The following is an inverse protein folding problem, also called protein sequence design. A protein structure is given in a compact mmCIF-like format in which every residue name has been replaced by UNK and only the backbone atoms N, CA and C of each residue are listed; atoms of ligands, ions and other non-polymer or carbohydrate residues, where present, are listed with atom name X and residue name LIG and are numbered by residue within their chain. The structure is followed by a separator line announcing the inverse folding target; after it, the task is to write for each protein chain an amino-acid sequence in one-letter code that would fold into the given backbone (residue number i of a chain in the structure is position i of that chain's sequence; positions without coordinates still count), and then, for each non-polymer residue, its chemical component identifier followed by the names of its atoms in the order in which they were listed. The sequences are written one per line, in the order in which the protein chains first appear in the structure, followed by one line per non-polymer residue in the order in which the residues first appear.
data_IF_121442984037
#
_entry.id   IF_121442984037
#
_cell.length_a   1.000
_cell.length_b   1.000
_cell.length_c   1.000
_cell.angle_alpha   90.00
_cell.angle_beta   90.00
_cell.angle_gamma   90.00
#
_symmetry.space_group_name_H-M   'P 1'
#
loop_
_entity.id
_entity.type
_entity.pdbx_description
1 polymer ?
#
# COMPACT_ATOMS: atom_id res chain seq x y z
N UNK A 1 1.72 7.07 -12.31
CA UNK A 1 0.64 6.60 -11.98
C UNK A 1 0.60 7.74 -11.02
N UNK A 2 -1.06 8.50 -10.96
CA UNK A 2 -0.96 9.56 -9.98
C UNK A 2 -1.66 8.84 -8.00
N UNK A 3 -1.13 9.36 -7.54
CA UNK A 3 -2.21 9.57 -5.95
C UNK A 3 -3.09 9.32 -5.88
N UNK A 4 -4.58 9.64 -6.75
CA UNK A 4 -5.47 10.12 -6.66
C UNK A 4 -6.01 8.76 -7.06
N UNK A 5 -5.10 7.63 -7.80
CA UNK A 5 -5.43 6.52 -8.12
C UNK A 5 -4.91 5.53 -7.34
N UNK A 6 -4.93 5.78 -5.94
CA UNK A 6 -4.59 4.75 -4.95
C UNK A 6 -5.23 5.19 -3.82
N UNK A 7 -5.48 4.35 -2.56
CA UNK A 7 -5.89 3.90 -1.80
C UNK A 7 -5.24 3.59 -0.26
N UNK A 8 -5.20 4.01 0.72
CA UNK A 8 -4.76 3.45 1.67
C UNK A 8 -6.00 2.39 2.25
N UNK A 9 -5.38 1.37 2.61
CA UNK A 9 -6.85 0.04 3.14
C UNK A 9 -5.22 -0.75 4.55
N UNK A 10 -5.90 -0.58 5.69
CA UNK A 10 -5.61 -0.86 6.52
C UNK A 10 -6.21 -2.73 6.74
N UNK A 11 -5.57 -3.91 7.65
CA UNK A 11 -6.32 -4.50 7.40
C UNK A 11 -5.97 -5.67 8.44
N UNK A 12 -6.40 -5.52 9.29
CA UNK A 12 -6.12 -6.48 10.57
C UNK A 12 -6.70 -8.18 10.97
N UNK A 13 -5.70 -9.23 10.99
CA UNK A 13 -6.33 -10.15 10.95
C UNK A 13 -6.35 -10.55 12.30
N UNK A 14 -5.51 -10.13 13.55
CA UNK A 14 -5.44 -10.10 15.17
C UNK A 14 -5.03 -9.06 15.85
N UNK A 15 -4.74 -9.00 16.96
CA UNK A 15 -4.57 -8.35 18.27
C UNK A 15 -3.23 -7.81 18.24
N UNK A 16 -2.27 -8.53 17.59
CA UNK A 16 -0.79 -8.07 17.90
C UNK A 16 -0.70 -7.08 16.48
N UNK A 17 0.68 -6.57 17.05
CA UNK A 17 0.75 -5.43 15.72
C UNK A 17 1.47 -6.41 14.79
N UNK A 18 1.94 -6.99 14.30
CA UNK A 18 2.18 -7.99 13.57
C UNK A 18 1.37 -8.54 12.58
N UNK A 19 0.32 -8.50 12.73
CA UNK A 19 -1.35 -8.95 12.46
C UNK A 19 -1.85 -7.70 11.60
N UNK A 20 -1.56 -6.74 12.07
CA UNK A 20 -1.94 -5.54 11.22
C UNK A 20 -1.16 -5.12 9.60
N UNK A 21 -1.49 -4.99 8.59
CA UNK A 21 -1.13 -4.71 7.18
C UNK A 21 -1.75 -3.26 7.05
N UNK A 22 -0.47 -2.37 6.29
CA UNK A 22 -0.79 -1.36 5.69
C UNK A 22 -0.70 -1.39 4.30
N UNK A 23 -1.53 -1.12 3.40
CA UNK A 23 -1.40 -1.57 1.92
C UNK A 23 -1.63 0.03 1.45
N UNK A 24 -1.12 0.35 0.72
CA UNK A 24 -1.17 1.28 -0.66
C UNK A 24 -2.08 0.03 -1.88
N UNK A 25 -2.88 0.83 -1.87
CA UNK A 25 -4.02 -0.01 -3.20
C UNK A 25 -4.44 0.75 -4.29
N UNK A 26 -4.05 0.40 -6.27
CA UNK A 26 -4.34 0.73 -7.00
C UNK A 26 -6.06 0.75 -7.23
N UNK A 27 -6.17 1.44 -7.08
CA UNK A 27 -8.01 1.71 -7.38
C UNK A 27 -8.03 1.35 -8.75
N UNK A 28 -7.29 1.21 -9.81
CA UNK A 28 -7.28 1.29 -11.27
C UNK A 28 -7.09 -0.69 -11.30
N UNK A 29 -6.81 -1.13 -10.64
CA UNK A 29 -6.91 -2.34 -10.12
C UNK A 29 -8.11 -3.24 -9.14
N UNK A 30 -7.99 -2.42 -8.00
CA UNK A 30 -9.21 -2.85 -7.22
C UNK A 30 -9.82 -1.30 -6.84
N UNK A 31 -11.06 -1.22 -7.41
CA UNK A 31 -11.59 -0.27 -7.37
C UNK A 31 -12.54 -0.51 -5.87
N UNK A 32 -12.65 0.84 -5.07
CA UNK A 32 -12.56 0.27 -3.55
C UNK A 32 -12.25 -0.47 -2.53
N UNK A 33 -10.73 -0.77 -3.05
CA UNK A 33 -9.94 -1.59 -1.83
C UNK A 33 -9.85 -3.00 -2.35
N UNK A 34 -9.35 -3.88 -1.61
CA UNK A 34 -9.00 -5.17 -1.61
C UNK A 34 -10.22 -5.84 -1.14
N UNK A 35 -10.67 -6.89 -1.75
CA UNK A 35 -11.50 -7.73 -1.06
C UNK A 35 -11.03 -8.90 -0.38
N UNK A 36 -10.69 -8.46 1.17
CA UNK A 36 -10.09 -8.91 2.05
C UNK A 36 -10.84 -10.76 2.54
N UNK A 37 -12.43 -10.53 2.37
CA UNK A 37 -13.02 -11.69 2.43
C UNK A 37 -12.48 -13.01 1.41
N UNK A 38 -11.94 -12.85 0.13
CA UNK A 38 -11.65 -13.85 -0.93
C UNK A 38 -10.37 -14.40 -0.46
N UNK A 39 -9.62 -13.28 0.15
CA UNK A 39 -7.69 -13.32 0.54
C UNK A 39 -7.88 -14.20 1.46
N UNK A 40 -8.78 -14.11 2.80
CA UNK A 40 -8.84 -14.70 3.79
C UNK A 40 -8.85 -16.68 3.53
N UNK A 41 -9.63 -16.69 2.28
CA UNK A 41 -9.76 -18.19 1.82
C UNK A 41 -8.49 -18.69 0.67
N UNK A 42 -7.70 -17.95 0.94
CA UNK A 42 -6.59 -18.11 -0.06
C UNK A 42 -5.10 -19.17 0.62
N UNK A 43 -4.47 -19.86 -0.20
CA UNK A 43 -3.62 -20.52 0.68
C UNK A 43 -2.23 -19.50 1.32
N UNK A 44 -1.62 -19.08 2.58
CA UNK A 44 -0.85 -18.30 2.74
C UNK A 44 0.41 -17.96 2.13
N UNK A 45 0.89 -19.25 1.68
CA UNK A 45 1.84 -19.32 1.32
C UNK A 45 2.03 -18.61 -0.04
N UNK A 46 0.73 -18.36 -0.33
CA UNK A 46 0.97 -17.43 -1.84
C UNK A 46 0.21 -15.99 -1.40
N UNK A 47 0.10 -15.23 -0.23
CA UNK A 47 -0.61 -14.38 0.35
C UNK A 47 0.13 -13.42 0.08
N UNK A 48 1.51 -13.04 -0.32
CA UNK A 48 2.24 -11.90 -1.15
C UNK A 48 1.41 -11.64 -3.26
N UNK A 49 1.96 -12.43 -3.13
CA UNK A 49 1.44 -12.81 -4.79
C UNK A 49 -0.27 -12.29 -5.09
N UNK A 50 -0.98 -13.03 -4.37
CA UNK A 50 -2.56 -12.92 -3.78
C UNK A 50 -3.00 -10.75 -3.67
N UNK A 51 -2.20 -10.40 -2.65
CA UNK A 51 -2.22 -9.13 -2.38
C UNK A 51 -1.47 -8.11 -3.69
N UNK A 52 -0.56 -8.65 -4.85
CA UNK A 52 -0.13 -7.94 -5.55
C UNK A 52 -1.52 -7.97 -6.69
N UNK A 53 -1.59 -9.66 -7.23
CA UNK A 53 -2.68 -9.62 -8.15
C UNK A 53 -3.63 -8.66 -7.86
N UNK A 54 -4.27 -8.52 -6.62
CA UNK A 54 -5.14 -8.02 -6.42
C UNK A 54 -5.36 -6.38 -6.18
N UNK A 55 -4.06 -5.85 -6.59
CA UNK A 55 -3.79 -4.40 -6.66
C UNK A 55 -2.63 -4.00 -5.29
N UNK A 56 -2.62 -4.39 -4.30
CA UNK A 56 -1.79 -4.06 -3.65
C UNK A 56 -0.39 -3.68 -4.15
N UNK A 57 0.23 -2.46 -4.44
CA UNK A 57 1.82 -1.97 -5.01
C UNK A 57 2.46 -1.74 -3.53
N UNK A 58 2.37 -1.65 -2.61
CA UNK A 58 2.91 -1.68 -1.49
C UNK A 58 2.48 -2.19 -0.28
N UNK A 59 3.01 -3.22 1.04
CA UNK A 59 2.18 -3.91 2.08
C UNK A 59 3.41 -3.73 2.83
N UNK A 60 3.08 -3.32 4.18
CA UNK A 60 3.97 -3.06 4.89
C UNK A 60 3.17 -3.76 6.36
N UNK A 61 3.85 -4.37 7.43
CA UNK A 61 3.53 -5.17 8.70
C UNK A 61 3.32 -3.83 9.62
N UNK A 62 3.08 -4.45 10.73
CA UNK A 62 2.75 -3.28 11.71
C UNK A 62 3.74 -2.72 12.33
N UNK A 63 4.71 -3.58 12.55
CA UNK A 63 6.86 -3.71 12.61
C UNK A 63 7.14 -2.66 11.58
N UNK A 64 6.88 -3.04 10.46
CA UNK A 64 7.50 -2.92 9.49
C UNK A 64 6.80 -0.78 9.40
N UNK A 65 5.74 -1.00 9.66
CA UNK A 65 5.02 0.69 9.50
C UNK A 65 6.17 1.57 11.07
N UNK A 66 5.60 0.60 12.18
CA UNK A 66 6.38 1.28 13.07
C UNK A 66 7.64 1.89 13.18
N UNK A 67 8.98 1.20 12.84
CA UNK A 67 10.10 1.18 12.53
C UNK A 67 10.05 2.63 11.04
N UNK A 68 9.62 2.62 10.52
CA UNK A 68 9.45 3.73 9.34
C UNK A 68 8.60 4.98 10.37
N UNK A 69 7.96 4.94 11.18
CA UNK A 69 7.20 5.86 11.39
C UNK A 69 8.44 6.72 13.31
N UNK A 70 9.46 5.57 12.90
CA UNK A 70 10.13 6.03 14.12
C UNK A 70 11.39 6.49 13.45
N UNK A 71 11.43 5.93 12.16
CA UNK A 71 12.30 6.53 11.73
C UNK A 71 11.88 8.09 10.91
N UNK A 72 10.97 8.55 10.61
CA UNK A 72 10.06 9.73 10.23
C UNK A 72 10.18 9.62 8.77
N UNK A 73 9.74 8.04 8.02
CA UNK A 73 9.86 8.19 6.55
C UNK A 73 8.33 7.73 6.53
N UNK A 74 7.43 7.33 7.33
CA UNK A 74 6.19 7.20 7.51
C UNK A 74 5.07 8.63 8.40
N UNK A 75 4.31 9.06 7.83
CA UNK A 75 3.56 10.17 9.16
C UNK A 75 2.55 9.35 9.30
N UNK A 76 2.34 9.75 10.58
CA UNK A 76 0.96 8.51 11.20
C UNK A 76 -0.57 9.31 10.48
N UNK A 77 -0.36 11.01 10.76
CA UNK A 77 -1.54 11.93 10.13
C UNK A 77 -1.80 12.30 8.74
N UNK A 78 -0.90 11.64 7.75
CA UNK A 78 -0.60 11.50 6.34
C UNK A 78 -0.31 10.35 5.73
N UNK A 79 -1.17 8.69 6.52
CA UNK A 79 -0.05 7.65 6.04
C UNK A 79 -0.55 7.45 4.99
N UNK A 80 -1.29 7.97 3.95
CA UNK A 80 -1.62 7.51 2.92
C UNK A 80 -0.50 8.31 2.31
N UNK A 81 -0.52 9.40 1.80
CA UNK A 81 0.51 10.19 1.28
C UNK A 81 2.02 10.03 1.33
N UNK A 82 2.41 9.42 3.32
CA UNK A 82 3.57 9.51 3.30
C UNK A 82 3.81 8.22 2.71
N UNK A 83 2.96 6.94 2.40
CA UNK A 83 3.19 5.64 1.52
C UNK A 83 3.61 5.88 0.53
N UNK A 84 2.34 6.57 -0.64
CA UNK A 84 2.82 6.67 -1.76
C UNK A 84 4.04 7.31 -1.89
N UNK A 85 4.52 8.50 -1.17
CA UNK A 85 6.10 8.62 -1.74
C UNK A 85 6.93 7.99 -1.60
N UNK A 86 7.03 7.05 -0.19
CA UNK A 86 8.34 5.82 -0.18
C UNK A 86 7.63 4.88 -1.28
N UNK A 87 6.68 4.63 -1.56
CA UNK A 87 6.76 3.52 -2.94
C UNK A 87 7.16 4.77 -4.23
N UNK A 88 6.91 5.50 -4.29
CA UNK A 88 8.36 6.17 -5.21
C UNK A 88 9.39 6.32 -5.36
N UNK A 89 10.27 6.68 -3.87
CA UNK A 89 10.98 6.53 -3.30
C UNK A 89 11.88 5.52 -3.35
N UNK A 90 11.06 4.37 -3.47
CA UNK A 90 11.72 3.00 -3.56
C UNK A 90 12.01 2.50 -4.83
N UNK A 91 11.23 3.06 -5.62
CA UNK A 91 10.88 3.16 -7.54
C UNK A 91 10.02 1.69 -7.75
N UNK A 92 9.01 1.45 -6.64
CA UNK A 92 7.87 0.37 -6.96
C UNK A 92 6.99 1.28 -7.25
N UNK A 93 6.97 2.58 -7.30
CA UNK A 93 5.58 3.30 -8.45
C UNK A 93 6.62 4.16 -9.69
N UNK A 94 6.31 4.55 -10.80
CA UNK A 94 6.59 5.84 -11.34
C UNK A 94 5.19 7.03 -11.31
N UNK A 95 5.63 8.21 -10.71
CA UNK A 95 4.92 8.76 -10.73
C UNK A 95 4.60 9.75 -11.79
N UNK A 96 3.88 9.78 -12.50
CA UNK A 96 3.76 10.21 -13.99
C UNK A 96 3.45 12.16 -13.35
N UNK A 97 4.94 12.24 -13.60
CA UNK A 97 5.06 13.82 -13.99
C UNK A 97 4.38 14.53 -15.32
N UNK A 98 3.39 15.76 -15.17
CA UNK A 98 2.45 15.95 -16.51
C UNK A 98 3.81 16.52 -16.96
N UNK A 99 4.73 16.04 -18.02
CA UNK A 99 5.26 16.59 -19.21
C UNK A 99 4.51 17.51 -19.98
N UNK A 100 3.63 18.23 -19.64
CA UNK A 100 3.34 19.41 -20.18
C UNK A 100 3.71 20.96 -20.11
N UNK A 101 5.03 21.03 -20.82
CA UNK A 101 5.60 22.03 -20.96
C UNK A 101 6.46 21.82 -21.99
N UNK A 102 6.15 21.40 -23.61
CA UNK A 102 7.08 21.15 -24.28
C UNK A 102 6.51 22.20 -25.89
N UNK A 103 5.73 22.74 -25.95
CA UNK A 103 5.86 23.51 -27.25
C UNK A 103 5.94 25.31 -26.69
#
# INVERSE_FOLDING_TARGET
MKFQDTTLQIIEFGDDPSDRFYCLVDERVSPGGLNIEKMRLTDPRNIDLQFREAGSILMLTGDEAEELFLRGELDRDQLHKSLFTLAEKEGVIRVDTDQSKNR
#
